data_IF_712786440179
#
_entry.id   IF_712786440179
#
_cell.length_a   1.000
_cell.length_b   1.000
_cell.length_c   1.000
_cell.angle_alpha   90.00
_cell.angle_beta   90.00
_cell.angle_gamma   90.00
#
_symmetry.space_group_name_H-M   'P 1'
#
loop_
_entity.id
_entity.type
_entity.pdbx_description
1 polymer ?
#
# COMPACT_ATOMS: atom_id res chain seq x y z
N UNK A 1 -17.04 -6.88 -2.24
CA UNK A 1 -15.51 -6.45 -1.78
C UNK A 1 -15.34 -5.17 -2.43
N UNK A 2 -15.25 -4.05 -1.49
CA UNK A 2 -15.21 -2.86 -2.44
C UNK A 2 -13.75 -2.03 -1.96
N UNK A 3 -13.31 -1.94 -2.93
CA UNK A 3 -11.32 -1.18 -2.74
C UNK A 3 -11.79 0.69 -2.31
N UNK A 4 -10.88 1.43 -2.02
CA UNK A 4 -10.96 3.06 -2.71
C UNK A 4 -10.03 3.77 -1.91
N UNK A 5 -9.59 4.27 -2.87
CA UNK A 5 -8.00 4.81 -2.64
C UNK A 5 -8.34 6.15 -1.59
N UNK A 6 -7.72 5.70 -0.21
CA UNK A 6 -8.20 6.90 0.39
C UNK A 6 -7.45 7.94 0.47
N UNK A 7 -6.44 8.57 0.30
CA UNK A 7 -5.84 9.41 -0.19
C UNK A 7 -4.76 9.74 -1.62
N UNK A 8 -4.60 10.85 -2.02
CA UNK A 8 -4.13 10.86 -3.00
C UNK A 8 -2.20 9.78 -2.88
N UNK A 9 -1.64 9.13 -2.07
CA UNK A 9 -0.60 8.90 -1.95
C UNK A 9 -0.71 7.31 -1.97
N UNK A 10 -1.02 6.62 -0.50
CA UNK A 10 -0.93 5.41 -0.49
C UNK A 10 -1.90 4.57 0.21
N UNK A 11 -2.44 5.36 0.57
CA UNK A 11 -3.49 4.99 1.42
C UNK A 11 -4.70 4.61 1.49
N UNK A 12 -5.22 2.82 1.67
CA UNK A 12 -6.25 1.83 1.04
C UNK A 12 -7.01 1.71 2.35
N UNK A 13 -8.32 1.76 1.45
CA UNK A 13 -9.54 1.31 2.38
C UNK A 13 -10.36 -0.15 1.62
N UNK A 14 -9.96 -1.21 2.36
CA UNK A 14 -10.94 -2.17 1.98
C UNK A 14 -11.90 -2.69 2.81
N UNK A 15 -13.15 -2.73 2.38
CA UNK A 15 -14.27 -3.03 2.95
C UNK A 15 -15.34 -4.26 2.42
N UNK A 16 -15.74 -5.13 2.99
CA UNK A 16 -16.26 -6.49 2.47
C UNK A 16 -17.03 -7.11 3.66
N UNK A 17 -18.50 -6.90 3.81
CA UNK A 17 -19.75 -7.08 4.61
C UNK A 17 -19.40 -6.66 6.01
N UNK A 18 -18.47 -7.93 6.96
CA UNK A 18 -18.54 -7.17 7.93
C UNK A 18 -16.88 -6.67 8.75
N UNK A 19 -15.73 -6.57 7.36
CA UNK A 19 -14.32 -6.73 7.26
C UNK A 19 -14.21 -4.82 6.86
N UNK A 20 -13.80 -4.07 7.57
CA UNK A 20 -13.06 -2.80 6.63
C UNK A 20 -11.98 -2.83 7.65
N UNK A 21 -11.02 -2.58 6.22
CA UNK A 21 -9.54 -2.23 6.42
C UNK A 21 -8.69 -1.52 6.06
N UNK A 22 -7.65 -0.78 6.70
CA UNK A 22 -6.58 0.35 6.30
C UNK A 22 -5.24 -0.37 6.17
N UNK A 23 -5.04 -0.05 4.73
CA UNK A 23 -3.31 -0.29 4.48
C UNK A 23 -2.86 0.84 4.35
N UNK A 24 -1.52 0.56 4.95
CA UNK A 24 -0.38 1.75 5.41
C UNK A 24 -1.30 3.38 5.48
N UNK A 25 -1.97 3.28 6.61
CA UNK A 25 -3.09 4.47 6.57
C UNK A 25 -1.85 5.61 7.49
N UNK A 26 -1.95 6.60 6.13
CA UNK A 26 -1.42 8.38 6.91
C UNK A 26 -2.78 8.98 6.40
N UNK A 27 -3.36 9.20 7.50
CA UNK A 27 -4.50 10.17 7.73
C UNK A 27 -4.28 11.55 7.99
N UNK A 28 -3.25 12.28 8.04
CA UNK A 28 -3.00 13.71 8.63
C UNK A 28 -2.61 14.51 7.38
N UNK A 29 -2.35 15.86 7.37
CA UNK A 29 -1.97 16.48 5.93
C UNK A 29 -0.63 16.25 5.77
N UNK A 30 0.69 15.86 6.73
CA UNK A 30 1.51 16.28 7.27
C UNK A 30 2.16 14.48 7.26
N UNK A 31 3.35 14.63 6.98
CA UNK A 31 4.39 13.32 7.16
C UNK A 31 5.44 14.15 8.01
N UNK A 32 6.11 14.04 8.90
CA UNK A 32 7.33 14.97 9.27
C UNK A 32 7.85 13.23 9.92
N UNK A 33 9.05 12.68 9.66
CA UNK A 33 10.21 12.00 10.37
C UNK A 33 10.59 12.71 11.51
N UNK A 34 10.21 11.86 12.78
CA UNK A 34 11.19 12.19 13.63
C UNK A 34 12.35 11.80 13.87
N UNK A 35 13.05 13.43 14.31
CA UNK A 35 14.69 13.59 14.01
C UNK A 35 15.22 13.18 12.73
N UNK A 36 14.45 13.77 11.58
CA UNK A 36 14.96 13.77 10.06
C UNK A 36 14.50 14.94 9.53
N UNK A 37 15.72 15.99 8.84
CA UNK A 37 15.25 16.74 7.56
C UNK A 37 15.24 16.17 6.64
N UNK A 38 15.53 14.65 6.81
CA UNK A 38 15.51 14.38 5.00
C UNK A 38 14.63 14.50 3.99
N UNK A 39 13.44 13.90 4.48
CA UNK A 39 12.42 14.01 3.54
C UNK A 39 10.69 14.63 4.54
N UNK A 40 10.42 14.92 4.03
CA UNK A 40 9.06 15.94 4.43
C UNK A 40 7.97 16.14 3.20
N UNK A 41 6.42 15.11 3.58
CA UNK A 41 5.57 15.42 2.54
C UNK A 41 4.43 15.48 3.46
N UNK A 42 3.62 16.57 2.22
CA UNK A 42 2.15 17.04 2.51
C UNK A 42 1.47 16.64 1.79
N UNK A 43 0.39 16.25 2.47
CA UNK A 43 -1.07 15.87 1.04
C UNK A 43 -2.11 17.54 1.04
N UNK A 44 -2.34 18.03 0.30
CA UNK A 44 -3.72 18.53 0.40
C UNK A 44 -4.54 18.21 1.28
N UNK A 45 -5.46 17.01 1.20
CA UNK A 45 -6.61 16.72 2.10
C UNK A 45 -6.06 15.68 3.11
N UNK A 46 -6.29 15.26 4.15
CA UNK A 46 -5.60 14.08 4.76
C UNK A 46 -6.28 12.72 4.19
N UNK A 47 -7.30 12.63 3.90
CA UNK A 47 -7.79 11.09 3.62
C UNK A 47 -9.55 11.87 2.84
N UNK A 48 -10.02 11.06 2.13
CA UNK A 48 -11.61 11.03 1.57
C UNK A 48 -12.34 10.28 2.20
N UNK A 49 -11.79 9.33 3.02
CA UNK A 49 -12.62 8.73 3.91
C UNK A 49 -13.73 9.40 4.99
N UNK A 50 -14.74 9.11 4.92
CA UNK A 50 -16.01 9.44 5.68
C UNK A 50 -15.95 8.95 7.11
N UNK A 51 -16.30 9.78 8.16
CA UNK A 51 -16.47 9.36 9.32
C UNK A 51 -17.03 8.19 9.62
N UNK A 52 -18.09 7.22 9.19
CA UNK A 52 -18.67 6.16 9.03
C UNK A 52 -17.65 5.05 8.71
N UNK A 53 -16.77 5.58 7.82
CA UNK A 53 -16.47 4.72 6.80
C UNK A 53 -14.59 4.37 8.60
N UNK A 54 -14.05 5.94 8.79
CA UNK A 54 -13.07 5.50 9.69
C UNK A 54 -13.75 4.54 10.99
N UNK A 55 -15.09 4.71 10.78
CA UNK A 55 -15.27 4.34 12.82
C UNK A 55 -15.37 2.44 12.32
N UNK A 56 -16.15 2.32 10.51
CA UNK A 56 -15.83 0.88 10.92
C UNK A 56 -14.81 -0.04 10.67
N UNK A 57 -13.20 0.72 10.38
CA UNK A 57 -12.51 -0.07 10.28
C UNK A 57 -12.10 -0.79 11.67
N UNK A 58 -11.57 -2.33 10.93
CA UNK A 58 -11.95 -3.21 12.13
C UNK A 58 -10.27 -4.17 11.84
N UNK A 59 -9.29 -3.57 11.20
CA UNK A 59 -7.86 -4.03 10.46
C UNK A 59 -6.80 -2.93 10.28
N UNK A 60 -5.68 -3.27 10.84
CA UNK A 60 -5.02 -2.24 10.24
C UNK A 60 -3.76 -3.18 9.41
N UNK A 61 -3.52 -2.75 8.52
CA UNK A 61 -2.53 -3.37 7.47
C UNK A 61 -1.17 -2.64 7.21
N UNK A 62 0.11 -2.86 8.36
CA UNK A 62 1.39 -2.18 7.72
C UNK A 62 2.01 -2.92 6.71
N UNK A 63 2.61 -2.52 5.37
CA UNK A 63 3.47 -3.09 4.45
C UNK A 63 4.84 -2.83 4.81
N UNK A 64 5.05 -1.92 5.34
CA UNK A 64 7.16 -1.36 5.67
C UNK A 64 7.14 -0.70 7.09
N UNK A 65 8.19 -0.59 7.50
CA UNK A 65 9.00 -0.10 8.20
C UNK A 65 9.02 1.63 7.84
N UNK A 66 8.61 1.88 6.98
CA UNK A 66 8.80 3.25 6.51
C UNK A 66 8.15 4.26 7.34
N UNK A 67 8.18 5.51 7.19
CA UNK A 67 7.56 6.57 7.73
C UNK A 67 6.14 6.90 7.05
N UNK A 68 6.30 6.41 6.15
CA UNK A 68 5.28 6.78 4.99
C UNK A 68 4.08 5.45 4.76
N UNK A 69 4.29 4.27 5.41
CA UNK A 69 3.40 3.28 5.64
C UNK A 69 3.29 3.25 7.12
N UNK A 70 4.30 3.70 7.99
CA UNK A 70 4.12 3.48 9.46
C UNK A 70 3.89 4.43 10.07
N UNK A 71 2.59 5.25 10.09
CA UNK A 71 2.17 6.77 10.53
C UNK A 71 1.96 6.63 12.37
N UNK A 72 2.92 7.11 12.93
CA UNK A 72 1.93 6.23 14.27
C UNK A 72 0.77 7.38 14.87
N UNK A 73 0.75 8.36 14.12
CA UNK A 73 -0.30 9.20 14.60
C UNK A 73 -1.44 9.22 13.67
N UNK A 74 -1.29 8.46 12.62
CA UNK A 74 -2.49 7.89 12.09
C UNK A 74 -3.14 6.20 12.99
N UNK A 75 -1.70 5.81 13.26
CA UNK A 75 -2.41 4.25 14.08
C UNK A 75 -2.84 4.84 15.68
N UNK A 76 -2.34 5.57 16.15
CA UNK A 76 -3.09 6.48 17.39
C UNK A 76 -4.56 6.77 17.78
N UNK A 77 -5.19 6.90 16.17
CA UNK A 77 -6.63 7.22 16.02
C UNK A 77 -7.31 6.00 16.10
N UNK A 78 -6.81 4.60 16.09
CA UNK A 78 -7.66 3.23 16.13
C UNK A 78 -7.15 2.73 17.31
N UNK A 79 -6.73 3.33 18.75
CA UNK A 79 -6.92 2.05 20.08
C UNK A 79 -7.73 0.87 19.85
N UNK A 80 -7.17 -0.35 20.10
CA UNK A 80 -7.60 -1.38 20.20
C UNK A 80 -7.91 -2.20 18.59
N UNK A 81 -7.54 -1.15 17.99
CA UNK A 81 -8.16 -2.09 16.50
C UNK A 81 -6.73 -3.41 16.20
N UNK A 82 -6.75 -4.21 15.63
CA UNK A 82 -5.39 -5.10 15.51
C UNK A 82 -4.56 -4.76 14.19
N UNK A 83 -3.65 -4.64 14.08
CA UNK A 83 -2.32 -4.64 13.26
C UNK A 83 -2.24 -5.80 12.92
N UNK A 84 -1.86 -6.07 11.44
CA UNK A 84 -1.17 -7.06 10.66
C UNK A 84 0.33 -6.34 10.19
N UNK A 85 1.36 -7.31 10.08
CA UNK A 85 2.48 -6.50 9.76
C UNK A 85 3.84 -7.47 10.11
N UNK A 86 5.14 -7.51 9.87
CA UNK A 86 6.07 -7.71 9.64
C UNK A 86 7.13 -7.21 11.14
N UNK A 87 7.64 -8.51 11.58
CA UNK A 87 8.56 -8.74 12.57
C UNK A 87 9.22 -7.30 12.54
N UNK A 88 9.31 -6.69 11.56
CA UNK A 88 10.35 -5.19 11.46
C UNK A 88 9.01 -4.36 12.61
N UNK A 89 8.17 -3.97 11.39
CA UNK A 89 7.35 -2.92 12.17
C UNK A 89 7.12 -3.35 13.58
N UNK A 90 6.99 -4.53 13.86
CA UNK A 90 6.08 -5.27 15.21
C UNK A 90 7.14 -4.52 16.22
N UNK A 91 8.45 -4.58 15.99
CA UNK A 91 9.76 -3.97 16.54
C UNK A 91 9.29 -2.72 17.04
N UNK A 92 8.90 -1.78 15.83
CA UNK A 92 9.30 -0.69 15.55
C UNK A 92 7.37 0.16 16.75
N UNK A 93 6.68 -0.67 16.54
CA UNK A 93 5.65 -0.56 17.09
C UNK A 93 5.79 -0.62 19.12
N UNK A 94 6.23 -1.81 19.13
CA UNK A 94 6.82 -2.18 20.78
C UNK A 94 7.75 -0.76 21.09
N UNK A 95 8.61 -0.36 20.60
CA UNK A 95 9.50 0.08 20.86
C UNK A 95 8.59 2.01 21.09
N UNK A 96 7.76 2.10 20.23
CA UNK A 96 6.78 3.53 20.38
C UNK A 96 5.51 3.01 21.24
N UNK A 97 5.43 2.07 22.14
CA UNK A 97 4.70 1.77 23.04
C UNK A 97 3.20 1.43 22.24
N UNK A 98 2.87 1.79 21.50
CA UNK A 98 1.74 1.39 20.35
C UNK A 98 0.91 0.35 21.01
N UNK A 99 -0.45 0.37 21.40
CA UNK A 99 -0.80 -0.54 22.40
C UNK A 99 -1.71 -1.73 21.52
N UNK A 100 -2.04 -1.36 20.43
CA UNK A 100 -2.63 -2.36 19.33
C UNK A 100 -2.26 -3.75 19.68
N UNK A 101 -3.37 -5.10 19.59
CA UNK A 101 -2.96 -6.23 18.93
C UNK A 101 -2.03 -6.24 18.28
N UNK A 102 -0.42 -7.11 17.70
CA UNK A 102 -0.22 -7.48 16.52
C UNK A 102 -0.05 -8.43 16.14
N UNK A 103 -0.80 -8.95 15.21
CA UNK A 103 -0.63 -10.17 14.15
C UNK A 103 0.47 -10.12 13.11
N UNK A 104 1.82 -11.10 12.84
CA UNK A 104 2.81 -11.18 11.97
C UNK A 104 1.81 -12.55 10.98
N UNK A 105 1.82 -11.08 9.63
CA UNK A 105 1.61 -11.94 8.37
C UNK A 105 2.75 -12.67 7.79
N UNK A 106 2.48 -13.97 7.10
CA UNK A 106 3.51 -14.84 6.47
C UNK A 106 2.41 -15.25 5.35
N UNK A 107 3.47 -16.13 4.38
CA UNK A 107 2.45 -16.61 3.21
C UNK A 107 1.62 -17.79 3.79
N UNK A 108 1.25 -17.75 4.73
CA UNK A 108 0.18 -18.61 5.42
C UNK A 108 -1.29 -17.44 5.25
N UNK A 109 -2.29 -18.12 4.99
CA UNK A 109 -3.45 -16.89 4.88
C UNK A 109 -4.00 -17.13 6.34
N UNK A 110 -4.15 -15.60 6.84
CA UNK A 110 -4.97 -14.95 7.81
C UNK A 110 -5.74 -14.61 7.55
N UNK A 111 -7.10 -15.52 8.58
CA UNK A 111 -8.34 -14.66 8.16
C UNK A 111 -8.75 -13.60 8.87
N UNK A 112 -9.13 -12.50 8.64
CA UNK A 112 -9.61 -11.15 9.44
C UNK A 112 -11.05 -11.17 9.08
N UNK A 113 -11.83 -11.29 9.94
CA UNK A 113 -13.59 -11.64 9.61
C UNK A 113 -13.94 -12.51 8.06
N UNK A 114 -14.48 -11.56 7.52
CA UNK A 114 -14.74 -11.90 5.86
C UNK A 114 -13.62 -11.57 4.70
N UNK A 115 -12.65 -11.55 5.02
CA UNK A 115 -11.61 -11.29 4.29
C UNK A 115 -9.83 -12.40 4.81
N UNK A 116 -9.68 -13.35 3.54
CA UNK A 116 -8.69 -13.61 3.64
C UNK A 116 -7.44 -12.86 3.31
N UNK A 117 -6.26 -12.70 4.18
CA UNK A 117 -5.14 -12.04 3.90
C UNK A 117 -4.18 -12.88 3.98
N UNK A 118 -2.82 -12.32 2.66
CA UNK A 118 -2.08 -13.61 2.97
C UNK A 118 -1.06 -12.74 2.23
N UNK A 119 0.86 -12.75 3.15
CA UNK A 119 1.59 -12.19 2.56
C UNK A 119 2.63 -12.80 1.56
N UNK A 120 3.36 -12.12 0.74
CA UNK A 120 3.80 -12.85 -0.42
C UNK A 120 5.37 -11.59 -0.40
N UNK A 121 6.78 -12.31 -0.38
CA UNK A 121 7.31 -11.98 -0.71
C UNK A 121 8.01 -11.02 -1.44
N UNK A 122 8.62 -9.72 -1.38
CA UNK A 122 8.82 -9.00 -2.22
C UNK A 122 10.54 -8.77 -2.90
N UNK A 123 10.65 -8.32 -3.62
CA UNK A 123 11.75 -8.88 -4.53
C UNK A 123 12.95 -7.33 -4.09
N UNK A 124 14.28 -7.59 -4.22
CA UNK A 124 15.61 -6.95 -3.61
C UNK A 124 15.34 -5.60 -4.53
N UNK A 125 15.61 -4.97 -3.56
CA UNK A 125 16.08 -4.63 -2.08
C UNK A 125 15.05 -4.79 -1.19
N UNK A 126 14.00 -5.02 -1.38
CA UNK A 126 13.00 -4.84 -0.11
C UNK A 126 12.29 -6.36 0.67
N UNK A 127 13.05 -7.59 0.24
CA UNK A 127 12.60 -8.88 0.28
C UNK A 127 12.94 -9.14 1.46
N UNK A 128 13.50 -8.51 2.45
CA UNK A 128 13.28 -8.26 3.91
C UNK A 128 12.75 -7.31 5.07
N UNK A 129 12.41 -6.18 4.58
CA UNK A 129 12.05 -5.19 5.24
C UNK A 129 10.39 -4.81 4.55
N UNK A 130 9.45 -5.42 3.69
CA UNK A 130 7.98 -5.14 2.80
C UNK A 130 7.97 -6.49 2.61
N UNK A 131 6.45 -6.49 2.45
CA UNK A 131 6.06 -7.58 1.76
C UNK A 131 4.55 -6.83 1.24
N UNK A 132 4.73 -7.82 -0.07
CA UNK A 132 3.17 -7.11 -1.00
C UNK A 132 1.72 -8.35 -0.10
N UNK A 133 1.04 -7.59 -0.71
CA UNK A 133 -0.74 -8.52 -0.28
C UNK A 133 -1.27 -8.96 -1.27
N UNK A 134 -2.03 -10.26 -0.82
CA UNK A 134 -2.85 -10.41 -1.68
C UNK A 134 -4.05 -10.95 -0.51
N UNK A 135 -5.37 -10.37 -0.63
CA UNK A 135 -6.51 -10.01 -0.30
C UNK A 135 -7.99 -10.55 -0.65
N UNK A 136 -8.25 -11.32 -0.51
CA UNK A 136 -9.51 -12.64 -0.78
C UNK A 136 -10.60 -12.45 0.29
N UNK A 137 -11.94 -12.36 -0.67
CA UNK A 137 -12.94 -12.74 -0.15
C UNK A 137 -13.42 -13.79 -0.25
N UNK A 138 -14.46 -13.91 0.49
CA UNK A 138 -15.07 -15.47 0.71
C UNK A 138 -15.74 -16.35 -1.01
N UNK A 139 -16.39 -14.99 -1.66
CA UNK A 139 -17.00 -14.79 -2.88
C UNK A 139 -15.63 -15.27 -4.10
N UNK A 140 -14.26 -15.02 -3.97
CA UNK A 140 -13.00 -15.50 -4.51
C UNK A 140 -12.28 -14.30 -5.31
N UNK A 141 -13.51 -13.32 -5.12
CA UNK A 141 -12.95 -11.86 -5.67
C UNK A 141 -11.23 -11.31 -4.73
N UNK A 142 -10.50 -10.66 -5.28
CA UNK A 142 -9.22 -10.61 -5.23
C UNK A 142 -8.61 -9.68 -5.39
N UNK A 143 -7.17 -8.78 -4.36
CA UNK A 143 -7.08 -7.44 -4.44
C UNK A 143 -5.01 -7.78 -4.20
N UNK A 144 -4.46 -7.52 -5.09
CA UNK A 144 -2.57 -7.55 -5.22
C UNK A 144 -2.27 -6.44 -4.35
N UNK A 145 -1.95 -6.05 -3.83
CA UNK A 145 -0.70 -4.97 -3.41
C UNK A 145 0.48 -5.08 -3.37
N UNK A 146 1.21 -4.42 -3.89
CA UNK A 146 2.64 -4.59 -4.16
C UNK A 146 3.58 -4.75 -3.31
N UNK A 147 3.68 -4.05 -2.21
CA UNK A 147 4.30 -3.37 -1.02
C UNK A 147 5.75 -3.36 -1.75
N UNK A 148 5.83 -2.21 -2.30
CA UNK A 148 6.82 -1.60 -3.27
C UNK A 148 7.46 -1.92 -4.00
N UNK A 149 7.77 -3.60 -4.70
CA UNK A 149 8.38 -3.74 -5.43
C UNK A 149 7.50 -5.74 -5.62
N UNK A 150 6.85 -5.71 -6.96
CA UNK A 150 6.72 -7.38 -7.13
C UNK A 150 8.10 -8.11 -7.46
N UNK A 151 7.66 -9.30 -6.72
CA UNK A 151 8.56 -10.53 -6.97
C UNK A 151 7.81 -10.90 -8.21
N UNK A 152 8.04 -10.91 -9.78
CA UNK A 152 7.53 -11.26 -10.44
C UNK A 152 7.85 -12.89 -10.33
N UNK A 153 9.12 -13.84 -9.85
CA UNK A 153 9.70 -14.80 -10.27
C UNK A 153 8.78 -15.84 -9.04
N UNK A 154 8.07 -15.30 -7.86
CA UNK A 154 7.25 -15.65 -6.57
C UNK A 154 5.87 -15.77 -7.61
N UNK A 155 5.21 -14.33 -8.19
CA UNK A 155 3.82 -14.76 -8.72
C UNK A 155 3.87 -15.74 -10.09
N UNK A 156 4.76 -16.20 -10.55
CA UNK A 156 4.60 -16.93 -12.41
C UNK A 156 5.02 -18.56 -11.27
N UNK A 157 6.21 -18.49 -10.47
CA UNK A 157 5.87 -20.05 -9.74
C UNK A 157 4.75 -19.90 -9.01
N UNK A 158 3.86 -19.83 -8.26
CA UNK A 158 2.65 -20.03 -7.67
C UNK A 158 1.28 -19.40 -7.96
N UNK A 159 1.90 -19.46 -9.72
CA UNK A 159 0.68 -18.58 -10.32
C UNK A 159 -0.47 -18.09 -9.42
N UNK A 160 0.00 -16.68 -9.22
CA UNK A 160 -0.90 -15.55 -8.28
C UNK A 160 -1.65 -14.96 -9.36
N UNK A 161 -2.57 -14.75 -8.84
CA UNK A 161 -4.06 -13.99 -9.66
C UNK A 161 -4.64 -12.89 -8.94
N UNK A 162 -4.84 -11.92 -9.46
CA UNK A 162 -5.47 -11.01 -8.67
C UNK A 162 -6.63 -10.15 -9.68
N UNK A 163 -7.74 -9.75 -8.97
CA UNK A 163 -8.68 -8.86 -10.43
C UNK A 163 -8.48 -7.65 -10.35
N UNK A 164 -8.23 -7.01 -8.94
CA UNK A 164 -7.68 -5.53 -8.65
C UNK A 164 -5.86 -6.12 -8.40
N UNK A 165 -5.45 -4.82 -8.83
CA UNK A 165 -3.88 -4.78 -8.73
C UNK A 165 -4.17 -3.09 -8.31
N UNK A 166 -2.97 -3.18 -7.42
CA UNK A 166 -2.35 -1.84 -6.47
C UNK A 166 -0.75 -1.62 -6.97
N UNK A 167 -0.32 -0.69 -7.80
CA UNK A 167 0.71 -0.69 -8.32
C UNK A 167 1.22 0.64 -8.50
N UNK A 168 2.85 0.99 -8.22
CA UNK A 168 3.11 1.81 -8.39
C UNK A 168 3.43 1.37 -10.29
N UNK A 169 3.85 2.62 -10.60
CA UNK A 169 3.70 2.85 -12.32
C UNK A 169 5.02 3.96 -12.46
N UNK A 170 4.83 5.00 -11.88
CA UNK A 170 6.29 5.72 -11.68
C UNK A 170 7.76 5.38 -11.15
N UNK A 171 8.43 5.44 -12.24
CA UNK A 171 10.17 5.50 -11.80
C UNK A 171 10.42 6.14 -10.67
N UNK A 172 10.77 5.50 -9.99
CA UNK A 172 11.51 6.31 -8.82
C UNK A 172 12.53 6.24 -8.19
N UNK A 173 13.99 6.56 -8.24
CA UNK A 173 15.29 6.18 -8.24
C UNK A 173 15.70 7.23 -7.27
N UNK A 174 16.43 6.90 -6.08
CA UNK A 174 17.53 7.52 -5.53
C UNK A 174 18.93 7.01 -5.63
N UNK A 175 19.54 8.77 -5.72
CA UNK A 175 20.87 8.46 -6.35
C UNK A 175 20.88 8.04 -7.82
N UNK A 176 19.97 7.92 -8.51
CA UNK A 176 20.00 7.42 -9.83
C UNK A 176 20.35 5.86 -9.95
N UNK A 177 19.86 4.97 -9.13
CA UNK A 177 20.61 3.78 -9.31
C UNK A 177 19.42 2.88 -8.03
N UNK A 178 19.26 3.02 -7.13
CA UNK A 178 18.76 2.37 -6.11
C UNK A 178 16.71 3.00 -6.61
N UNK A 179 16.69 1.85 -7.34
CA UNK A 179 15.16 2.15 -7.70
C UNK A 179 14.04 1.71 -6.55
N UNK A 180 13.47 2.80 -6.46
CA UNK A 180 12.14 2.63 -4.95
C UNK A 180 10.94 2.36 -5.45
N UNK A 181 10.16 2.44 -7.06
CA UNK A 181 9.06 3.01 -7.23
C UNK A 181 9.49 1.71 -8.86
N UNK A 182 8.27 0.95 -9.31
CA UNK A 182 8.48 0.40 -10.63
C UNK A 182 8.48 1.33 -11.72
N UNK A 183 8.82 0.92 -12.66
CA UNK A 183 8.38 1.81 -14.25
C UNK A 183 7.18 1.30 -14.57
N UNK A 184 6.43 1.66 -15.51
CA UNK A 184 5.14 1.21 -16.61
C UNK A 184 5.48 0.24 -17.01
N UNK A 185 6.17 -0.49 -17.68
CA UNK A 185 6.46 -1.84 -18.35
C UNK A 185 6.64 -2.93 -17.40
N UNK A 186 7.06 -2.39 -16.26
CA UNK A 186 7.04 -3.38 -14.76
C UNK A 186 5.76 -3.87 -14.31
N UNK A 187 4.86 -2.62 -14.44
CA UNK A 187 4.04 -2.24 -14.25
C UNK A 187 2.83 -2.91 -14.84
N UNK A 188 2.67 -2.77 -16.38
CA UNK A 188 2.15 -3.68 -17.60
C UNK A 188 2.44 -5.09 -16.74
N UNK A 189 3.72 -5.32 -16.88
CA UNK A 189 4.49 -6.80 -16.92
C UNK A 189 3.47 -7.90 -15.66
N UNK A 190 3.14 -7.00 -14.44
CA UNK A 190 2.73 -7.48 -13.55
C UNK A 190 0.70 -7.79 -13.40
N UNK A 191 0.72 -6.16 -14.16
CA UNK A 191 -0.71 -6.68 -14.47
C UNK A 191 -1.14 -7.72 -15.40
N UNK A 192 -0.55 -7.82 -16.63
CA UNK A 192 -0.10 -9.14 -17.42
C UNK A 192 -0.12 -10.78 -16.52
N UNK A 193 0.61 -10.10 -15.76
CA UNK A 193 1.11 -11.64 -14.80
C UNK A 193 -0.07 -11.99 -13.93
N UNK A 194 -0.85 -11.37 -13.10
CA UNK A 194 -1.92 -11.47 -12.58
C UNK A 194 -3.27 -11.53 -13.26
N UNK A 195 -3.27 -11.00 -14.61
CA UNK A 195 -4.34 -11.29 -14.92
C UNK A 195 -5.66 -10.20 -14.42
N UNK A 196 -4.88 -8.92 -13.83
CA UNK A 196 -5.74 -8.30 -13.35
C UNK A 196 -6.41 -7.03 -14.72
N UNK A 197 -7.41 -6.27 -14.39
CA UNK A 197 -8.24 -5.60 -15.29
C UNK A 197 -8.64 -4.11 -14.64
N UNK A 198 -8.16 -4.09 -13.11
CA UNK A 198 -8.20 -2.66 -12.44
C UNK A 198 -7.12 -2.39 -11.47
N UNK A 199 -6.24 -1.59 -12.16
CA UNK A 199 -5.26 -0.89 -11.62
C UNK A 199 -5.50 0.43 -11.07
N UNK A 200 -4.91 0.30 -9.74
CA UNK A 200 -4.88 1.49 -8.48
C UNK A 200 -3.00 1.72 -8.77
N UNK A 201 -3.36 2.95 -8.97
CA UNK A 201 -1.75 3.33 -8.95
C UNK A 201 -1.52 4.12 -7.53
N UNK A 202 -0.18 3.20 -6.99
CA UNK A 202 0.36 3.43 -5.66
C UNK A 202 1.30 4.81 -5.57
N UNK A 203 1.90 5.43 -4.98
CA UNK A 203 2.92 6.31 -4.39
C UNK A 203 2.95 7.10 -5.41
N UNK A 204 2.02 7.63 -5.93
CA UNK A 204 1.96 9.02 -6.50
C UNK A 204 2.54 10.00 -5.97
N UNK A 205 3.26 11.38 -6.19
CA UNK A 205 3.96 12.46 -5.64
C UNK A 205 2.60 13.23 -4.52
N UNK A 206 2.65 12.63 -3.43
CA UNK A 206 2.11 13.69 -1.99
C UNK A 206 2.23 15.48 -2.87
N UNK A 207 1.13 16.16 -2.63
CA UNK A 207 1.25 17.73 -3.23
C UNK A 207 2.52 18.56 -3.03
N UNK A 208 2.92 18.53 -1.81
CA UNK A 208 4.23 18.79 -1.16
C UNK A 208 5.42 17.98 -0.59
N UNK A 209 6.64 18.10 -1.59
CA UNK A 209 7.93 17.10 -1.01
C UNK A 209 8.74 17.94 -0.96
N UNK A 210 9.48 17.78 0.27
CA UNK A 210 10.42 18.71 1.00
C UNK A 210 11.93 17.70 1.14
N UNK A 211 12.55 18.35 1.95
CA UNK A 211 14.09 17.71 2.66
C UNK A 211 15.23 17.08 1.87
N UNK A 212 16.18 16.99 2.76
CA UNK A 212 17.47 16.96 1.79
C UNK A 212 17.61 16.05 0.48
N UNK A 213 16.97 14.49 1.41
CA UNK A 213 16.84 13.73 -0.17
C UNK A 213 16.24 13.55 -1.10
N UNK A 214 15.12 14.95 -1.38
CA UNK A 214 14.34 15.43 -2.26
C UNK A 214 15.38 15.58 -3.62
N UNK A 215 16.67 15.94 -3.01
CA UNK A 215 17.74 16.62 -4.18
C UNK A 215 17.89 15.47 -4.80
N UNK A 216 17.92 14.25 -4.26
CA UNK A 216 18.74 12.92 -5.05
C UNK A 216 17.18 12.25 -5.06
N UNK A 217 16.03 12.70 -5.33
CA UNK A 217 15.01 11.62 -5.72
C UNK A 217 14.96 11.65 -7.19
N UNK A 218 14.89 10.82 -8.36
CA UNK A 218 14.96 11.06 -9.60
C UNK A 218 13.58 10.15 -10.18
N UNK A 219 12.54 11.03 -10.69
CA UNK A 219 10.79 10.49 -10.63
C UNK A 219 10.91 10.91 -12.41
N UNK A 220 10.37 9.42 -12.47
CA UNK A 220 10.21 9.58 -14.52
C UNK A 220 8.51 9.29 -14.35
N UNK A 221 7.03 10.24 -14.39
CA UNK A 221 6.38 10.05 -15.10
C UNK A 221 5.78 9.44 -16.12
N UNK A 222 4.97 8.69 -16.12
CA UNK A 222 4.62 7.79 -17.16
C UNK A 222 3.28 8.46 -17.77
N UNK A 223 2.64 8.30 -19.33
CA UNK A 223 1.57 8.48 -20.10
C UNK A 223 0.66 7.24 -19.09
N UNK A 224 -0.64 7.98 -18.48
CA UNK A 224 -1.63 7.10 -18.41
C UNK A 224 -2.23 6.57 -19.37
N UNK A 225 -2.20 6.98 -21.00
CA UNK A 225 -3.10 6.54 -21.59
C UNK A 225 -2.28 5.19 -21.81
N UNK A 226 -0.74 5.08 -22.36
CA UNK A 226 -0.13 4.04 -22.47
C UNK A 226 -0.93 3.08 -21.38
N UNK A 227 -0.89 2.76 -20.56
CA UNK A 227 -1.70 1.91 -19.42
C UNK A 227 -3.46 1.69 -19.76
N UNK A 228 -4.52 2.79 -19.82
CA UNK A 228 -5.73 2.83 -19.64
C UNK A 228 -6.14 2.29 -20.95
N UNK A 229 -4.96 1.88 -22.47
CA UNK A 229 -5.83 1.18 -23.23
C UNK A 229 -6.29 -0.11 -23.02
N UNK A 230 -5.61 -1.16 -22.42
CA UNK A 230 -5.83 -2.62 -22.15
C UNK A 230 -6.78 -2.92 -20.52
N UNK A 231 -6.74 -1.93 -19.50
CA UNK A 231 -6.82 -1.63 -18.36
C UNK A 231 -7.63 -0.74 -17.64
N UNK A 232 -8.37 -0.43 -16.88
CA UNK A 232 -9.15 0.22 -16.24
C UNK A 232 -8.11 1.07 -14.99
N UNK A 233 -7.65 2.22 -15.08
CA UNK A 233 -6.65 3.13 -14.37
C UNK A 233 -7.21 4.10 -13.66
N UNK A 234 -7.05 4.13 -12.03
CA UNK A 234 -7.38 4.45 -10.83
C UNK A 234 -6.11 5.37 -10.57
N UNK A 235 -6.27 6.41 -10.22
CA UNK A 235 -5.11 7.18 -9.35
C UNK A 235 -5.60 8.36 -8.54
N UNK A 236 -6.45 9.09 -9.07
CA UNK A 236 -7.24 9.89 -8.03
C UNK A 236 -7.55 9.68 -6.67
N UNK A 237 -7.41 10.25 -5.55
CA UNK A 237 -8.27 10.40 -3.79
C UNK A 237 -9.53 10.31 -5.01
N UNK A 238 -10.48 9.00 -3.63
CA UNK A 238 -11.32 8.62 -3.88
C UNK A 238 -11.98 7.37 -4.97
N UNK A 239 -10.71 7.54 -6.05
CA UNK A 239 -10.89 6.57 -6.78
C UNK A 239 -11.73 4.96 -5.77
N UNK A 240 -12.70 4.36 -6.76
CA UNK A 240 -13.00 3.29 -5.90
C UNK A 240 -13.11 2.27 -6.90
N UNK A 241 -13.46 0.96 -6.66
CA UNK A 241 -14.10 -0.81 -7.15
C UNK A 241 -15.00 -0.93 -6.68
N UNK A 242 -16.40 -1.34 -7.23
CA UNK A 242 -17.36 -2.44 -6.49
C UNK A 242 -16.98 -3.69 -7.44
N UNK A 243 -16.92 -4.33 -6.84
CA UNK A 243 -16.63 -6.02 -7.32
C UNK A 243 -17.97 -6.84 -7.75
#
# INVERSE_FOLDING_TARGET
>A
MKIIKADNYQTWYIEHLDSAILIDPWLTNTLQPEGTFFIQRRKKNSTCLSENQINKVNGIIITAPFEDHLHFESINMFPNIPIFTSNIVKRQLIRKNVKNTVHILTEENYKVKSLNIKAIPTSYPYFQTTFSLLIRDDEGNSIFHEGHRVNFKYLINNNIKADVAILTAEESKLFGFIQLGMNYKNTLKAVNLLGSNQLFITGNNPDQTQGFIKNFLMTKSFNINDLSRQINVYKNEGDFYDF
#
